data_IF_018628712506
#
_entry.id   IF_018628712506
#
_cell.length_a   1.000
_cell.length_b   1.000
_cell.length_c   1.000
_cell.angle_alpha   90.00
_cell.angle_beta   90.00
_cell.angle_gamma   90.00
#
_symmetry.space_group_name_H-M   'P 1'
#
loop_
_entity.id
_entity.type
_entity.pdbx_description
1 polymer ?
#
# COMPACT_ATOMS: atom_id res chain seq x y z
N UNK A 1 29.23 15.60 -9.77
CA UNK A 1 29.41 14.34 -10.64
C UNK A 1 29.80 13.31 -9.59
N UNK A 2 30.00 13.32 -8.91
CA UNK A 2 30.19 12.10 -7.72
C UNK A 2 29.12 12.30 -6.70
N UNK A 3 28.77 13.48 -6.08
CA UNK A 3 27.53 13.84 -5.23
C UNK A 3 26.12 13.50 -5.92
N UNK A 4 25.62 12.78 -7.73
CA UNK A 4 24.61 12.42 -8.08
C UNK A 4 25.07 11.21 -8.16
N UNK A 5 25.93 10.72 -8.15
CA UNK A 5 26.31 9.08 -8.33
C UNK A 5 25.96 8.48 -6.90
N UNK A 6 26.29 9.39 -5.76
CA UNK A 6 26.24 8.63 -4.65
C UNK A 6 24.71 8.68 -4.01
N UNK A 7 23.86 9.68 -4.65
CA UNK A 7 22.27 9.69 -4.39
C UNK A 7 21.88 8.05 -4.32
N UNK A 8 22.33 6.88 -5.63
CA UNK A 8 22.08 5.84 -5.86
C UNK A 8 22.30 5.00 -4.76
N UNK A 9 22.54 5.05 -3.96
CA UNK A 9 23.24 4.56 -2.79
C UNK A 9 22.51 4.98 -0.90
N UNK A 10 21.50 5.60 -1.82
CA UNK A 10 20.28 6.07 -0.85
C UNK A 10 20.59 6.78 0.56
N UNK A 11 21.00 7.97 -0.18
CA UNK A 11 21.68 9.35 0.97
C UNK A 11 20.72 10.26 1.70
N UNK A 12 19.35 10.04 1.10
CA UNK A 12 18.15 10.17 1.33
C UNK A 12 17.23 9.54 2.62
N UNK A 13 17.09 8.46 1.84
CA UNK A 13 16.25 7.46 2.44
C UNK A 13 16.52 5.86 2.30
N UNK A 14 16.21 4.93 3.36
CA UNK A 14 16.36 3.92 2.81
C UNK A 14 15.05 2.91 3.66
N UNK A 15 14.19 2.17 2.55
CA UNK A 15 12.74 1.74 2.95
C UNK A 15 13.26 0.29 2.92
N UNK A 16 12.81 -0.24 4.08
CA UNK A 16 13.00 -1.94 3.73
C UNK A 16 10.93 -2.26 3.60
N UNK A 17 11.61 -2.97 2.40
CA UNK A 17 10.30 -3.32 2.10
C UNK A 17 9.72 -5.06 2.57
N UNK A 18 9.10 -5.39 2.80
CA UNK A 18 8.74 -6.84 3.48
C UNK A 18 7.72 -6.85 2.69
N UNK A 19 7.52 -7.88 1.38
CA UNK A 19 6.98 -8.47 0.05
C UNK A 19 6.14 -9.75 0.26
N UNK A 20 4.75 -10.01 -0.59
CA UNK A 20 4.85 -11.01 -0.78
C UNK A 20 5.67 -12.05 -2.08
N UNK A 21 6.36 -13.09 -1.55
CA UNK A 21 7.18 -13.87 -2.77
C UNK A 21 6.09 -14.16 -3.79
N UNK A 22 4.88 -14.54 -4.14
CA UNK A 22 4.22 -14.90 -5.00
C UNK A 22 3.98 -13.62 -5.58
N UNK A 23 4.53 -12.27 -5.59
CA UNK A 23 3.78 -10.94 -6.06
C UNK A 23 4.75 -9.98 -6.68
N UNK A 24 4.95 -9.31 -7.80
CA UNK A 24 5.89 -8.22 -8.10
C UNK A 24 5.67 -7.00 -8.38
N UNK A 25 4.15 -6.33 -8.53
CA UNK A 25 3.75 -4.93 -8.80
C UNK A 25 4.80 -4.00 -7.88
N UNK A 26 5.02 -4.32 -6.24
CA UNK A 26 4.82 -3.17 -5.86
C UNK A 26 6.28 -2.55 -5.76
N UNK A 27 7.55 -3.56 -5.85
CA UNK A 27 9.27 -2.96 -6.24
C UNK A 27 9.10 -1.76 -7.09
N UNK A 28 8.22 -2.59 -8.39
CA UNK A 28 8.56 -1.79 -9.85
C UNK A 28 7.98 -0.27 -9.63
N UNK A 29 6.43 -0.11 -8.83
CA UNK A 29 5.95 1.18 -8.78
C UNK A 29 6.95 1.75 -7.54
N UNK A 30 7.16 1.42 -6.31
CA UNK A 30 8.21 2.13 -5.45
C UNK A 30 9.26 2.63 -6.61
N UNK A 31 10.08 1.89 -7.09
CA UNK A 31 11.35 2.63 -7.92
C UNK A 31 10.99 3.78 -9.04
N UNK A 32 9.60 2.99 -9.32
CA UNK A 32 8.82 4.71 -10.25
C UNK A 32 8.80 6.11 -9.74
N UNK A 33 8.40 5.70 -8.21
CA UNK A 33 8.37 6.79 -7.42
C UNK A 33 9.05 6.90 -6.63
N UNK A 34 10.31 6.43 -6.77
CA UNK A 34 11.35 7.29 -5.81
C UNK A 34 12.32 8.74 -6.41
N UNK A 35 12.32 9.40 -5.38
CA UNK A 35 12.97 10.67 -5.76
C UNK A 35 14.78 10.60 -5.67
N UNK A 36 15.63 10.94 -5.93
CA UNK A 36 16.54 10.99 -6.11
C UNK A 36 17.20 10.73 -4.55
N UNK A 37 18.25 9.57 -4.38
CA UNK A 37 18.20 9.53 -2.93
C UNK A 37 18.08 8.57 -2.13
N UNK A 38 16.54 7.92 -2.60
CA UNK A 38 15.73 7.28 -1.92
C UNK A 38 15.77 5.86 -2.65
N UNK A 39 15.91 5.05 -1.74
CA UNK A 39 16.05 3.51 -2.23
C UNK A 39 15.37 2.39 -1.26
N UNK A 40 14.94 1.56 -2.10
CA UNK A 40 13.87 0.15 -1.19
C UNK A 40 15.05 -1.19 -1.56
N UNK A 41 15.42 -1.27 -0.01
CA UNK A 41 15.26 -3.03 0.12
C UNK A 41 14.61 -4.05 0.61
N UNK A 42 14.60 -5.05 -0.18
CA UNK A 42 12.76 -5.58 -0.25
C UNK A 42 13.98 -6.66 0.29
N UNK A 43 12.70 -7.63 1.24
CA UNK A 43 12.88 -9.08 1.80
C UNK A 43 11.36 -9.72 1.42
N UNK A 44 11.24 -10.73 1.10
CA UNK A 44 10.03 -11.86 1.01
C UNK A 44 9.71 -12.82 1.94
N UNK A 45 7.91 -12.76 1.73
CA UNK A 45 7.90 -13.60 2.78
C UNK A 45 6.57 -14.65 1.73
N UNK A 46 5.96 -15.67 2.64
CA UNK A 46 5.52 -16.37 1.77
C UNK A 46 4.20 -16.34 2.28
N UNK A 47 3.08 -16.14 1.43
CA UNK A 47 1.23 -15.80 1.72
C UNK A 47 1.13 -17.28 1.58
N UNK A 48 1.62 -18.60 0.68
CA UNK A 48 1.03 -19.32 0.13
C UNK A 48 0.56 -19.38 -0.95
N UNK A 49 -0.28 -20.21 -1.76
CA UNK A 49 -0.65 -20.75 -3.35
C UNK A 49 -2.01 -19.55 -3.13
N UNK A 50 -2.85 -19.16 -2.35
CA UNK A 50 -4.18 -18.66 -2.27
C UNK A 50 -4.48 -17.30 -0.78
N UNK A 51 -5.13 -16.21 -1.20
CA UNK A 51 -5.40 -15.64 -0.46
C UNK A 51 -6.46 -15.45 0.46
N UNK A 52 -6.13 -16.00 1.63
CA UNK A 52 -7.60 -16.91 2.26
C UNK A 52 -6.86 -16.07 3.81
N UNK A 53 -7.79 -15.87 4.82
CA UNK A 53 -7.84 -15.55 6.21
C UNK A 53 -6.57 -16.22 7.10
N UNK A 54 -7.10 -17.42 7.17
CA UNK A 54 -5.51 -18.28 7.90
C UNK A 54 -4.57 -18.14 7.06
N UNK A 55 -4.01 -17.83 5.78
CA UNK A 55 -2.65 -17.48 5.18
C UNK A 55 -2.30 -16.03 5.05
N UNK A 56 -3.42 -14.97 5.60
CA UNK A 56 -2.85 -13.70 5.78
C UNK A 56 -2.52 -13.61 7.54
N UNK A 57 -3.29 -14.15 8.43
CA UNK A 57 -3.02 -14.31 9.66
C UNK A 57 -1.71 -14.78 10.21
N UNK A 58 -1.15 -15.61 9.79
CA UNK A 58 -0.02 -16.56 8.96
C UNK A 58 1.34 -15.22 9.07
N UNK A 59 0.67 -14.37 8.42
CA UNK A 59 1.56 -13.39 8.05
C UNK A 59 2.44 -12.56 9.04
N UNK A 60 2.08 -12.60 9.86
CA UNK A 60 2.47 -11.71 11.80
C UNK A 60 3.46 -12.32 11.80
N UNK A 61 3.80 -13.62 11.55
CA UNK A 61 5.45 -13.74 12.34
C UNK A 61 6.65 -13.95 11.61
N UNK A 62 5.84 -13.97 10.28
CA UNK A 62 7.37 -13.78 9.05
C UNK A 62 7.21 -12.34 8.69
N UNK A 63 6.51 -11.65 9.07
CA UNK A 63 6.72 -9.97 9.25
C UNK A 63 7.48 -9.55 9.85
N UNK A 64 7.41 -10.25 11.56
CA UNK A 64 8.31 -9.88 12.31
C UNK A 64 9.82 -10.51 12.28
N UNK A 65 9.65 -11.44 11.74
CA UNK A 65 11.46 -12.05 11.31
C UNK A 65 12.21 -11.21 10.59
N UNK A 66 10.66 -10.96 8.85
CA UNK A 66 11.49 -10.05 7.77
C UNK A 66 11.99 -8.89 8.26
N UNK A 67 11.11 -7.91 9.39
CA UNK A 67 12.14 -6.62 9.67
C UNK A 67 12.83 -6.83 10.79
N UNK A 68 13.13 -7.76 11.25
CA UNK A 68 14.69 -8.07 11.86
C UNK A 68 15.96 -8.37 11.17
N UNK A 69 15.27 -8.70 9.67
CA UNK A 69 16.11 -9.28 8.97
C UNK A 69 16.74 -8.08 8.40
N UNK A 70 15.66 -6.98 7.98
CA UNK A 70 15.89 -5.75 7.26
C UNK A 70 16.86 -5.03 8.22
N UNK A 71 16.52 -4.95 9.34
CA UNK A 71 17.28 -4.00 10.29
C UNK A 71 18.63 -4.56 10.76
N UNK A 72 19.30 -5.05 9.90
CA UNK A 72 20.41 -5.79 9.83
C UNK A 72 21.57 -4.04 9.10
N UNK A 73 20.76 -3.84 8.50
CA UNK A 73 21.31 -2.63 7.73
C UNK A 73 20.32 -1.45 8.24
N UNK A 74 20.76 -0.25 8.16
CA UNK A 74 20.38 1.17 8.81
C UNK A 74 19.09 1.48 7.79
N UNK A 75 17.86 0.96 8.38
CA UNK A 75 16.55 1.49 7.46
C UNK A 75 15.90 2.51 7.80
N UNK A 76 15.41 3.66 7.51
CA UNK A 76 14.91 4.84 8.11
C UNK A 76 12.89 4.30 8.89
N UNK A 77 12.79 3.07 7.90
CA UNK A 77 11.41 2.83 7.97
C UNK A 77 11.27 1.44 7.60
N UNK A 78 10.77 0.47 8.20
CA UNK A 78 10.22 -0.95 7.38
C UNK A 78 8.86 -0.88 6.71
N UNK A 79 8.14 -1.16 6.03
CA UNK A 79 6.87 -1.54 5.52
C UNK A 79 6.61 -2.66 5.16
N UNK A 80 5.19 -3.43 5.80
CA UNK A 80 5.04 -4.96 5.35
C UNK A 80 4.18 -4.36 3.90
N UNK A 81 4.24 -5.04 2.97
CA UNK A 81 3.60 -4.91 1.61
C UNK A 81 2.53 -5.56 1.44
N UNK A 82 1.38 -5.78 2.40
CA UNK A 82 0.22 -6.34 1.73
C UNK A 82 -1.00 -6.17 2.46
N UNK A 83 -1.91 -5.72 2.07
CA UNK A 83 -3.14 -4.76 2.16
C UNK A 83 -4.46 -5.84 3.01
N UNK A 84 -4.70 -6.98 2.32
CA UNK A 84 -5.21 -7.57 2.89
C UNK A 84 -5.03 -8.29 4.52
N UNK A 85 -3.74 -8.48 4.35
CA UNK A 85 -2.92 -8.76 5.59
C UNK A 85 -2.76 -7.89 6.80
N UNK A 86 -3.11 -6.29 6.70
CA UNK A 86 -3.80 -5.65 6.95
C UNK A 86 -5.02 -5.45 7.98
N UNK A 87 -6.21 -5.78 7.00
CA UNK A 87 -7.03 -5.86 7.22
C UNK A 87 -8.05 -6.79 7.78
N UNK A 88 -7.34 -8.33 7.77
CA UNK A 88 -7.77 -9.18 8.54
C UNK A 88 -8.25 -9.19 9.64
N UNK A 89 -7.21 -9.22 10.31
CA UNK A 89 -7.50 -9.30 11.97
C UNK A 89 -7.96 -7.55 12.40
N UNK A 90 -8.22 -6.31 11.67
CA UNK A 90 -9.00 -5.03 12.07
C UNK A 90 -8.04 -4.78 12.37
N UNK A 91 -8.06 -3.41 12.90
CA UNK A 91 -7.37 -2.42 13.35
C UNK A 91 -6.59 -2.31 14.09
N UNK A 92 -6.82 -2.90 15.62
CA UNK A 92 -6.05 -3.24 16.66
C UNK A 92 -4.99 -4.74 15.98
N UNK A 93 -5.62 -5.44 15.74
CA UNK A 93 -4.48 -6.59 15.11
C UNK A 93 -3.45 -5.54 14.05
N UNK A 94 -3.58 -4.94 13.06
CA UNK A 94 -2.31 -4.10 12.40
C UNK A 94 -2.06 -3.20 13.22
N UNK A 95 -2.30 -2.37 14.38
CA UNK A 95 -1.38 -1.90 15.04
C UNK A 95 -0.89 -2.36 15.64
N UNK A 96 -1.01 -3.46 16.11
CA UNK A 96 -0.17 -4.61 17.59
C UNK A 96 0.96 -5.34 16.37
N UNK A 97 0.45 -5.39 15.17
CA UNK A 97 1.89 -6.15 14.17
C UNK A 97 2.83 -4.98 14.07
N UNK A 98 2.59 -3.56 13.51
CA UNK A 98 3.30 -2.51 13.72
C UNK A 98 4.38 -2.98 15.01
N UNK A 99 3.91 -2.70 16.18
CA UNK A 99 4.56 -2.84 17.25
C UNK A 99 5.47 -3.77 17.84
N UNK A 100 5.04 -4.66 17.15
CA UNK A 100 5.49 -6.45 17.43
C UNK A 100 6.80 -6.23 16.15
N UNK A 101 6.77 -5.44 14.99
CA UNK A 101 7.93 -5.04 13.81
C UNK A 101 9.25 -4.46 14.33
N UNK A 102 8.52 -3.03 14.95
CA UNK A 102 9.22 -2.37 15.67
C UNK A 102 9.83 -2.99 17.15
N UNK A 103 9.41 -3.67 17.47
CA UNK A 103 10.39 -4.62 18.86
C UNK A 103 11.40 -5.50 18.45
N UNK A 104 10.85 -6.10 17.10
CA UNK A 104 11.98 -6.87 16.66
C UNK A 104 13.14 -6.27 16.06
N UNK A 105 12.73 -4.92 14.93
CA UNK A 105 13.44 -4.68 13.99
C UNK A 105 14.56 -3.46 14.70
N UNK A 106 14.22 -2.70 15.69
CA UNK A 106 14.66 -1.07 16.37
C UNK A 106 14.02 -0.32 15.62
N UNK A 107 13.35 -0.48 14.69
CA UNK A 107 13.27 0.42 13.46
C UNK A 107 11.89 0.54 13.23
N UNK A 108 11.77 2.08 12.99
CA UNK A 108 10.07 2.62 12.32
C UNK A 108 9.52 1.48 11.60
N UNK A 109 8.55 1.52 11.82
CA UNK A 109 7.33 0.15 10.72
C UNK A 109 6.33 0.83 10.41
N UNK A 110 5.56 -0.01 9.22
CA UNK A 110 4.25 0.64 8.87
C UNK A 110 3.57 -0.68 8.38
N UNK A 111 2.26 -0.58 8.11
CA UNK A 111 1.68 -1.39 7.44
C UNK A 111 1.14 -1.03 6.04
N UNK A 112 0.82 -1.74 5.03
CA UNK A 112 0.07 -0.80 3.80
C UNK A 112 -1.55 -0.68 4.38
N UNK A 113 -2.05 -1.42 5.05
CA UNK A 113 -3.37 -0.97 5.96
C UNK A 113 -3.15 0.41 6.58
N UNK A 114 -2.30 0.89 7.38
CA UNK A 114 -2.54 2.00 8.69
C UNK A 114 -1.54 2.79 7.60
N UNK A 115 -0.71 2.83 6.19
CA UNK A 115 -0.73 4.01 5.03
C UNK A 115 -1.54 4.28 4.43
N UNK A 116 -2.44 3.60 4.27
CA UNK A 116 -4.01 3.97 3.23
C UNK A 116 -4.62 4.77 4.45
N UNK A 117 -4.68 4.25 5.68
CA UNK A 117 -5.85 5.22 6.40
C UNK A 117 -4.69 6.45 6.95
N UNK A 118 -3.67 6.64 7.14
CA UNK A 118 -2.77 7.90 7.11
C UNK A 118 -2.58 8.55 5.98
N UNK A 119 -2.79 8.13 4.36
CA UNK A 119 -2.99 9.05 3.52
C UNK A 119 -4.41 9.35 3.14
N UNK A 120 -6.09 8.79 3.73
CA UNK A 120 -6.77 8.94 3.58
C UNK A 120 -7.05 10.28 4.76
N UNK A 121 -6.80 10.31 5.96
CA UNK A 121 -6.69 11.15 6.92
C UNK A 121 -6.09 12.36 6.45
N UNK A 122 -4.85 12.01 5.79
CA UNK A 122 -3.96 13.72 5.28
C UNK A 122 -4.52 14.32 4.69
N UNK A 123 -5.33 13.60 3.32
CA UNK A 123 -6.34 14.74 1.90
C UNK A 123 -7.98 14.57 2.33
N UNK A 124 -8.39 14.38 4.36
CA UNK A 124 -9.48 14.76 4.91
C UNK A 124 -10.92 14.46 3.69
N UNK A 125 -10.07 12.61 3.25
CA UNK A 125 -11.04 11.55 3.11
C UNK A 125 -11.87 11.02 4.15
N UNK A 126 -13.24 10.82 4.10
CA UNK A 126 -14.23 10.25 5.23
C UNK A 126 -15.05 9.03 4.13
N UNK A 127 -15.49 9.66 2.82
CA UNK A 127 -15.87 8.80 1.95
C UNK A 127 -15.76 8.21 0.72
N UNK A 128 -15.54 7.16 0.45
CA UNK A 128 -14.85 6.15 -0.51
C UNK A 128 -15.98 5.18 -1.44
N UNK A 129 -15.03 5.28 -2.84
CA UNK A 129 -15.51 4.30 -3.63
C UNK A 129 -14.57 3.56 -3.33
N UNK A 130 -14.45 2.11 -3.03
CA UNK A 130 -13.23 1.33 -2.93
C UNK A 130 -13.31 0.19 -4.05
N UNK A 131 -12.39 -0.26 -5.15
CA UNK A 131 -12.17 -1.04 -6.01
C UNK A 131 -11.11 -2.20 -5.15
N UNK A 132 -11.53 -3.42 -5.15
CA UNK A 132 -10.74 -4.32 -5.05
C UNK A 132 -10.23 -5.60 -5.98
N UNK A 133 -9.19 -6.49 -6.00
CA UNK A 133 -9.26 -7.47 -7.02
C UNK A 133 -10.16 -8.97 -6.07
N UNK A 134 -10.42 -8.59 -4.80
CA UNK A 134 -10.61 -9.35 -4.31
C UNK A 134 -12.18 -10.49 -4.30
N UNK A 135 -11.88 -11.18 -3.06
CA UNK A 135 -13.37 -12.25 -3.03
C UNK A 135 -14.59 -11.40 -2.07
N UNK A 136 -15.87 -11.42 -1.93
CA UNK A 136 -16.46 -10.46 -1.28
C UNK A 136 -16.40 -10.72 0.51
N UNK A 137 -15.66 -11.88 0.75
CA UNK A 137 -15.62 -12.40 2.23
C UNK A 137 -13.75 -11.02 2.45
N UNK A 138 -12.62 -10.82 1.70
CA UNK A 138 -12.02 -10.17 1.92
C UNK A 138 -12.45 -8.87 1.77
N UNK A 139 -13.73 -8.26 0.72
CA UNK A 139 -13.82 -7.36 0.58
C UNK A 139 -14.70 -6.73 2.01
N UNK A 140 -15.15 -7.76 2.82
CA UNK A 140 -16.10 -7.12 3.87
C UNK A 140 -15.11 -7.06 5.03
N UNK A 141 -13.88 -7.58 5.17
CA UNK A 141 -12.72 -7.18 6.11
C UNK A 141 -12.30 -5.74 6.13
N UNK A 142 -12.12 -5.67 4.55
CA UNK A 142 -11.93 -4.15 4.34
C UNK A 142 -12.27 -2.91 4.68
N UNK A 143 -14.05 -3.53 4.52
CA UNK A 143 -14.73 -2.23 4.41
C UNK A 143 -15.06 -2.05 6.06
N UNK A 144 -14.70 -3.13 7.40
CA UNK A 144 -14.83 -3.26 8.53
C UNK A 144 -13.64 -2.16 8.76
N UNK A 145 -12.58 -3.36 8.30
CA UNK A 145 -10.99 -1.87 9.01
C UNK A 145 -11.39 -0.44 8.56
N UNK A 146 -12.10 -0.02 7.40
CA UNK A 146 -12.33 1.22 7.39
C UNK A 146 -12.97 1.72 8.05
N UNK A 147 -13.96 1.05 8.32
CA UNK A 147 -15.17 1.36 9.25
C UNK A 147 -14.30 1.54 10.56
N UNK A 148 -13.83 0.71 10.84
CA UNK A 148 -13.14 0.98 12.37
C UNK A 148 -12.13 2.67 12.56
N UNK A 149 -11.69 2.63 11.15
CA UNK A 149 -10.73 3.95 11.28
C UNK A 149 -11.98 5.45 10.69
N UNK A 150 -12.92 5.52 10.84
CA UNK A 150 -13.76 6.35 10.33
C UNK A 150 -13.61 6.82 9.38
N UNK A 151 -13.61 5.77 8.35
CA UNK A 151 -13.65 6.06 6.49
C UNK A 151 -15.26 5.24 6.62
N UNK A 152 -16.31 5.99 5.56
CA UNK A 152 -17.18 5.05 5.24
C UNK A 152 -17.13 4.77 4.10
N UNK A 153 -17.02 3.41 3.85
CA UNK A 153 -16.63 3.19 2.06
C UNK A 153 -18.53 2.89 1.53
N UNK A 154 -19.08 3.95 0.39
CA UNK A 154 -20.01 4.60 0.11
C UNK A 154 -20.45 3.24 -0.55
N UNK A 155 -19.44 2.93 -1.82
CA UNK A 155 -19.58 1.55 -2.44
C UNK A 155 -18.35 0.92 -2.62
N UNK A 156 -18.44 -0.58 -3.24
CA UNK A 156 -17.55 -1.08 -3.44
C UNK A 156 -17.42 -2.00 -4.66
N UNK A 157 -16.48 -2.55 -4.95
CA UNK A 157 -16.59 -3.82 -6.22
C UNK A 157 -15.02 -4.34 -6.33
N UNK A 158 -15.80 -5.84 -6.01
CA UNK A 158 -14.03 -6.93 -6.01
C UNK A 158 -14.19 -7.21 -7.72
N UNK A 159 -12.87 -8.13 -7.96
CA UNK A 159 -13.01 -8.56 -9.21
C UNK A 159 -13.20 -10.52 -8.96
N UNK A 160 -13.24 -10.68 -7.41
CA UNK A 160 -13.23 -11.60 -7.33
C UNK A 160 -12.17 -13.28 -6.95
N UNK A 161 -10.94 -12.44 -7.39
CA UNK A 161 -9.77 -13.00 -7.46
C UNK A 161 -8.98 -14.01 -6.18
N UNK A 162 -8.77 -15.12 -6.37
CA UNK A 162 -8.13 -15.72 -5.06
C UNK A 162 -6.37 -15.70 -5.25
N UNK A 163 -5.65 -16.11 -6.56
CA UNK A 163 -4.43 -16.01 -6.83
C UNK A 163 -3.53 -14.70 -6.85
N UNK A 164 -3.09 -14.26 -6.00
CA UNK A 164 -1.18 -13.34 -6.02
C UNK A 164 -1.55 -13.13 -7.40
N UNK A 165 -1.34 -14.63 -8.61
CA UNK A 165 -0.49 -14.63 -9.89
C UNK A 165 -1.54 -13.87 -11.12
N UNK A 166 -3.04 -14.09 -10.82
CA UNK A 166 -3.78 -13.57 -11.42
C UNK A 166 -4.08 -11.90 -10.96
N UNK A 167 -4.17 -11.72 -9.83
CA UNK A 167 -4.30 -10.48 -9.17
C UNK A 167 -3.20 -9.54 -10.14
N UNK A 168 -1.70 -10.27 -10.22
CA UNK A 168 -0.59 -8.93 -10.92
C UNK A 168 -0.83 -9.13 -12.19
N UNK A 169 -1.15 -9.98 -12.99
CA UNK A 169 -1.74 -10.09 -14.55
C UNK A 169 -2.79 -9.14 -14.98
N UNK A 170 -3.64 -8.82 -14.09
CA UNK A 170 -4.66 -7.43 -14.48
C UNK A 170 -4.34 -6.90 -15.22
N UNK A 171 -4.46 -6.17 -16.27
CA UNK A 171 -4.25 -5.35 -16.96
C UNK A 171 -4.72 -3.60 -16.54
N UNK A 172 -3.88 -3.09 -16.76
CA UNK A 172 -3.71 -1.61 -16.51
C UNK A 172 -5.09 -0.93 -16.64
N UNK A 173 -5.43 -1.23 -17.93
CA UNK A 173 -6.78 -0.86 -18.82
C UNK A 173 -7.81 -1.52 -18.08
N UNK A 174 -7.64 -2.46 -17.43
CA UNK A 174 -9.15 -3.16 -16.70
C UNK A 174 -9.30 -2.41 -15.77
N UNK A 175 -8.10 -1.98 -14.81
CA UNK A 175 -7.85 -2.02 -13.56
C UNK A 175 -8.83 -0.36 -13.81
N UNK A 176 -8.24 0.29 -14.53
CA UNK A 176 -9.19 1.91 -14.66
C UNK A 176 -10.51 1.78 -15.45
N UNK A 177 -10.69 0.75 -16.27
CA UNK A 177 -12.22 0.45 -16.51
C UNK A 177 -13.01 0.07 -15.38
N UNK A 178 -12.72 -0.71 -14.59
CA UNK A 178 -13.26 -1.18 -13.38
C UNK A 178 -13.53 0.22 -12.52
N UNK A 179 -12.55 0.70 -12.18
CA UNK A 179 -12.31 1.65 -11.53
C UNK A 179 -13.50 3.07 -11.64
N UNK A 180 -13.38 3.10 -12.84
CA UNK A 180 -13.98 4.33 -14.08
C UNK A 180 -15.77 3.81 -13.79
N UNK A 181 -16.23 2.29 -13.75
CA UNK A 181 -17.42 1.75 -12.90
C UNK A 181 -17.98 1.82 -12.22
N UNK A 182 -17.64 2.03 -11.47
CA UNK A 182 -18.09 2.33 -9.90
C UNK A 182 -19.12 2.96 -9.76
N UNK A 183 -20.27 2.29 -8.83
CA UNK A 183 -21.22 3.07 -8.87
C UNK A 183 -21.52 4.52 -7.37
N UNK A 184 -22.05 5.24 -7.18
CA UNK A 184 -21.97 5.91 -6.35
C UNK A 184 -21.06 7.46 -5.85
N UNK A 185 -20.16 7.63 -7.38
CA UNK A 185 -18.40 8.00 -7.32
C UNK A 185 -19.03 9.64 -6.59
N UNK A 186 -20.52 10.23 -7.07
CA UNK A 186 -20.51 11.52 -6.64
C UNK A 186 -21.14 11.80 -5.13
N UNK A 187 -21.12 10.50 -4.55
CA UNK A 187 -21.01 10.67 -3.07
C UNK A 187 -20.61 10.29 -2.12
N UNK A 188 -19.40 10.07 -3.27
CA UNK A 188 -17.69 10.05 -2.33
C UNK A 188 -16.74 11.43 -2.18
N UNK A 189 -15.82 11.28 -1.27
CA UNK A 189 -14.70 12.69 -1.42
C UNK A 189 -13.67 12.03 -2.18
N UNK A 190 -13.32 10.43 -2.39
CA UNK A 190 -12.35 10.10 -2.98
C UNK A 190 -12.45 8.29 -2.93
N UNK A 191 -11.49 8.04 -4.14
CA UNK A 191 -11.97 6.57 -4.40
C UNK A 191 -10.17 5.94 -3.86
N UNK A 192 -11.00 4.41 -3.56
CA UNK A 192 -9.38 3.84 -3.02
C UNK A 192 -9.19 2.92 -3.60
N UNK A 193 -8.35 2.38 -4.32
CA UNK A 193 -7.73 1.08 -5.00
C UNK A 193 -6.93 0.32 -4.42
N UNK A 194 -7.17 -0.85 -4.15
CA UNK A 194 -7.18 -1.90 -2.73
C UNK A 194 -6.37 -2.46 -3.39
N UNK A 195 -5.30 -2.94 -3.01
CA UNK A 195 -4.24 -4.43 -3.43
C UNK A 195 -2.85 -3.87 -3.95
N UNK A 196 -1.30 -4.79 -3.02
CA UNK A 196 -0.21 -4.27 -3.49
C UNK A 196 0.20 -5.47 -4.58
N UNK A 197 -1.12 -6.64 -5.01
CA UNK A 197 -0.52 -6.65 -6.80
C UNK A 197 -1.24 -6.03 -7.69
N UNK A 198 -1.77 -4.99 -7.85
CA UNK A 198 -2.85 -4.50 -8.30
C UNK A 198 -1.62 -2.96 -9.89
N UNK A 199 -1.55 -2.98 -10.96
CA UNK A 199 -0.67 -2.27 -11.26
C UNK A 199 -1.56 -1.14 -11.05
N UNK A 200 -1.32 0.55 -10.77
CA UNK A 200 -2.20 1.26 -10.27
C UNK A 200 -1.77 2.60 -10.52
N UNK A 201 0.20 3.02 -10.06
CA UNK A 201 0.65 4.34 -10.12
C UNK A 201 0.62 5.12 -11.02
N UNK A 202 0.36 3.82 -12.46
CA UNK A 202 0.53 5.29 -14.12
C UNK A 202 -0.69 6.04 -14.46
N UNK A 203 -1.69 5.31 -13.68
CA UNK A 203 -3.24 5.85 -13.81
C UNK A 203 -3.81 6.68 -12.93
N UNK A 204 -3.10 6.85 -11.52
CA UNK A 204 -3.68 7.86 -10.75
C UNK A 204 -4.10 9.11 -11.59
N UNK A 205 -3.14 9.83 -12.14
CA UNK A 205 -3.40 11.43 -11.88
C UNK A 205 -4.32 11.46 -12.91
N UNK A 206 -4.55 10.37 -13.78
CA UNK A 206 -5.86 9.99 -14.85
C UNK A 206 -7.20 10.14 -14.73
N UNK A 207 -6.70 8.57 -13.35
CA UNK A 207 -8.07 9.01 -12.54
C UNK A 207 -8.60 9.86 -12.27
N UNK A 208 -8.13 10.74 -11.33
CA UNK A 208 -7.88 11.89 -10.43
C UNK A 208 -8.43 13.01 -11.61
N UNK A 209 -8.46 13.10 -13.22
CA UNK A 209 -8.52 13.84 -13.66
C UNK A 209 -9.97 13.77 -14.53
N UNK A 210 -9.98 12.54 -14.57
CA UNK A 210 -11.66 12.02 -15.11
C UNK A 210 -12.67 12.33 -14.10
N UNK A 211 -12.29 11.91 -12.95
CA UNK A 211 -13.60 11.78 -11.90
C UNK A 211 -13.83 13.00 -11.04
N UNK A 212 -12.51 13.60 -10.86
CA UNK A 212 -12.66 15.35 -9.98
C UNK A 212 -12.26 14.87 -8.19
N UNK A 213 -12.05 13.42 -8.18
CA UNK A 213 -11.73 12.81 -7.26
C UNK A 213 -10.48 12.16 -6.86
N UNK A 214 -10.26 12.54 -5.82
CA UNK A 214 -8.70 12.04 -5.21
C UNK A 214 -8.71 10.81 -5.51
N UNK A 215 -7.76 10.23 -5.96
CA UNK A 215 -7.62 8.73 -5.85
C UNK A 215 -6.51 8.36 -5.24
N UNK A 216 -6.62 7.50 -3.98
CA UNK A 216 -5.51 6.97 -3.18
C UNK A 216 -5.20 5.24 -3.78
N UNK A 217 -4.25 4.76 -3.35
CA UNK A 217 -3.82 3.48 -4.07
C UNK A 217 -3.15 2.58 -3.20
N UNK A 218 -2.66 1.23 -2.85
CA UNK A 218 -2.05 0.94 -1.74
C UNK A 218 -0.72 0.90 -1.61
N UNK A 219 0.03 0.86 -3.09
CA UNK A 219 1.04 0.71 -3.46
C UNK A 219 1.37 2.20 -3.36
N UNK A 220 1.03 3.56 -3.85
CA UNK A 220 0.90 4.93 -3.41
C UNK A 220 1.33 5.66 -2.04
N UNK A 221 0.09 4.89 -1.15
CA UNK A 221 -0.33 5.41 -0.04
C UNK A 221 1.17 4.90 1.21
N UNK A 222 1.73 3.63 0.84
CA UNK A 222 2.85 2.91 1.46
C UNK A 222 3.84 3.48 0.99
N UNK A 223 3.98 3.57 0.11
CA UNK A 223 5.45 4.38 -0.28
C UNK A 223 5.39 6.29 0.40
N UNK A 224 4.22 6.91 0.19
CA UNK A 224 4.19 7.93 0.49
C UNK A 224 4.33 7.98 2.09
N UNK A 225 3.69 7.38 2.95
CA UNK A 225 3.94 7.01 4.50
C UNK A 225 5.47 6.63 4.99
N UNK A 226 6.17 6.09 3.85
CA UNK A 226 7.56 5.97 4.20
C UNK A 226 8.03 6.78 4.09
N UNK A 227 7.61 7.44 3.38
CA UNK A 227 8.43 9.30 2.90
C UNK A 227 8.59 9.77 3.95
N UNK A 228 7.08 9.98 3.98
CA UNK A 228 6.41 11.00 5.56
C UNK A 228 7.37 10.57 6.77
N UNK A 229 7.33 9.19 7.39
CA UNK A 229 8.20 8.55 8.29
C UNK A 229 9.32 8.41 8.48
N UNK A 230 10.38 8.92 7.13
CA UNK A 230 11.64 9.19 7.07
C UNK A 230 12.05 10.59 6.98
N UNK A 231 11.29 11.18 6.83
CA UNK A 231 11.31 12.46 7.21
C UNK A 231 11.90 13.59 5.53
N UNK A 232 11.53 12.65 4.95
CA UNK A 232 11.88 13.49 3.43
C UNK A 232 10.77 14.38 3.09
N UNK A 233 11.14 15.28 2.35
CA UNK A 233 10.37 16.49 2.02
C UNK A 233 10.29 16.83 0.97
N UNK A 234 11.22 16.58 -0.31
CA UNK A 234 10.63 16.64 -1.77
C UNK A 234 9.70 15.26 -2.07
N UNK A 235 8.59 15.66 -2.24
CA UNK A 235 7.94 14.75 -2.59
C UNK A 235 7.85 13.94 -4.05
N UNK A 236 7.37 12.94 -4.53
CA UNK A 236 7.62 13.22 -6.19
C UNK A 236 6.50 13.44 -6.67
N UNK A 237 6.95 13.87 -8.09
CA UNK A 237 5.48 14.70 -8.98
C UNK A 237 5.44 13.76 -9.85
N UNK A 238 3.89 13.87 -10.42
CA UNK A 238 3.18 12.80 -11.41
C UNK A 238 2.52 11.71 -10.81
N UNK A 239 2.19 11.52 -9.57
CA UNK A 239 1.68 10.57 -8.75
C UNK A 239 0.18 10.93 -7.94
N UNK A 240 -0.34 11.99 -8.77
CA UNK A 240 -1.54 11.88 -8.07
C UNK A 240 -1.66 13.04 -6.48
N UNK A 241 -2.61 13.65 -6.66
CA UNK A 241 -2.65 14.47 -5.50
C UNK A 241 -2.26 14.61 -3.85
N UNK A 242 -2.13 13.03 -3.56
CA UNK A 242 -1.28 12.43 -2.37
C UNK A 242 -0.03 13.22 -2.24
N UNK A 243 0.95 12.99 -3.03
CA UNK A 243 1.95 13.81 -3.13
C UNK A 243 2.29 15.17 -3.20
N UNK A 244 1.30 16.11 -3.49
CA UNK A 244 0.91 17.28 -3.12
C UNK A 244 1.30 17.99 -1.42
N UNK A 245 0.66 17.30 -0.44
CA UNK A 245 0.88 17.05 0.53
C UNK A 245 2.55 16.94 1.58
#
# INVERSE_FOLDING_TARGET
>A
MYDEIEKIYGTTAKIGLIYLASSWIMEPEFYLMSPPGVITCTTRISLGDTVTEESLLALGDQACRAAKLLSESPMDVIALGCTSGSFIGGSSYDMDLIKKMEQQSSTKCTTTGRSVINALKAMNIEKIALFTPYTEDINNKAVSYLKENSIETVSHKGMGLIRDYDIDMVPLETVKKEVLSLDRLPDCNGIFISCTGLKTVPIIEELEKITGLPVITSVQATFWNCLKISGVKKMPEGFGSLFKL
#
